data_IF_882218611699
#
_entry.id   IF_882218611699
#
_cell.length_a   1.000
_cell.length_b   1.000
_cell.length_c   1.000
_cell.angle_alpha   90.00
_cell.angle_beta   90.00
_cell.angle_gamma   90.00
#
_symmetry.space_group_name_H-M   'P 1'
#
loop_
_entity.id
_entity.type
_entity.pdbx_description
1 polymer ?
#
# COMPACT_ATOMS: atom_id res chain seq x y z
N UNK A 1 18.14 10.67 -28.35
CA UNK A 1 17.71 10.37 -26.85
C UNK A 1 17.76 11.65 -25.82
N UNK A 2 16.82 11.87 -25.08
CA UNK A 2 17.27 13.19 -24.19
C UNK A 2 17.93 12.80 -23.17
N UNK A 3 18.92 13.54 -23.04
CA UNK A 3 19.74 13.21 -21.63
C UNK A 3 19.39 14.02 -20.30
N UNK A 4 18.48 12.91 -19.45
CA UNK A 4 17.86 13.48 -18.15
C UNK A 4 18.78 14.51 -17.15
N UNK A 5 18.73 15.32 -17.04
CA UNK A 5 19.39 15.94 -15.92
C UNK A 5 18.66 16.10 -14.21
N UNK A 6 19.76 16.91 -13.42
CA UNK A 6 18.91 16.80 -12.16
C UNK A 6 18.00 17.30 -12.01
N UNK A 7 17.75 18.52 -12.79
CA UNK A 7 15.94 18.70 -12.16
C UNK A 7 14.79 17.99 -12.93
N UNK A 8 15.28 17.21 -13.86
CA UNK A 8 13.99 16.42 -14.19
C UNK A 8 13.92 15.42 -13.32
N UNK A 9 14.77 14.55 -12.99
CA UNK A 9 14.38 13.83 -11.32
C UNK A 9 13.99 14.51 -10.75
N UNK A 10 14.32 15.57 -10.07
CA UNK A 10 13.80 16.35 -8.86
C UNK A 10 12.68 16.53 -9.08
N UNK A 11 11.71 16.82 -10.44
CA UNK A 11 10.77 16.76 -11.07
C UNK A 11 9.60 15.94 -10.76
N UNK A 12 10.64 14.62 -11.17
CA UNK A 12 9.65 13.20 -10.86
C UNK A 12 10.09 12.96 -9.70
N UNK A 13 10.75 13.09 -8.89
CA UNK A 13 10.54 12.92 -7.55
C UNK A 13 9.71 13.73 -6.75
N UNK A 14 9.46 14.85 -6.91
CA UNK A 14 8.05 15.65 -6.38
C UNK A 14 6.37 15.09 -6.77
N UNK A 15 6.48 14.28 -7.67
CA UNK A 15 5.22 13.82 -8.40
C UNK A 15 4.43 12.84 -6.86
N UNK A 16 5.33 12.64 -5.61
CA UNK A 16 4.87 11.98 -4.87
C UNK A 16 4.26 12.99 -3.71
N UNK A 17 4.59 14.05 -4.18
CA UNK A 17 3.21 15.33 -2.84
C UNK A 17 2.61 15.62 -3.35
N UNK A 18 2.34 15.49 -5.14
CA UNK A 18 1.50 16.15 -5.92
C UNK A 18 -0.11 15.07 -5.34
N UNK A 19 -1.02 16.43 -5.27
CA UNK A 19 -1.75 16.44 -4.56
C UNK A 19 -3.18 15.26 -6.11
N UNK A 20 -2.74 15.56 -7.00
CA UNK A 20 -3.58 14.63 -8.08
C UNK A 20 -2.92 13.15 -8.39
N UNK A 21 -2.32 12.81 -7.98
CA UNK A 21 -0.92 11.60 -8.03
C UNK A 21 -1.76 10.78 -6.35
N UNK A 22 -2.77 10.43 -6.33
CA UNK A 22 -3.30 9.74 -5.26
C UNK A 22 -2.47 7.97 -4.96
N UNK A 23 -2.57 7.54 -6.53
CA UNK A 23 -1.62 5.98 -5.98
C UNK A 23 -0.49 6.34 -5.32
N UNK A 24 0.70 7.35 -6.07
CA UNK A 24 2.18 7.52 -5.52
C UNK A 24 1.47 7.95 -4.02
N UNK A 25 0.89 9.06 -3.62
CA UNK A 25 1.00 9.70 -2.77
C UNK A 25 0.56 8.89 -1.33
N UNK A 26 -0.56 7.84 -1.39
CA UNK A 26 -0.73 6.79 -0.52
C UNK A 26 0.06 5.71 -0.26
N UNK A 27 0.96 5.26 -1.61
CA UNK A 27 1.75 4.43 -1.41
C UNK A 27 2.88 5.08 -0.61
N UNK A 28 3.20 6.41 -1.04
CA UNK A 28 4.48 7.20 0.21
C UNK A 28 4.15 6.64 1.85
N UNK A 29 2.48 7.50 1.86
CA UNK A 29 2.25 7.53 3.17
C UNK A 29 2.43 5.69 3.98
N UNK A 30 1.62 4.98 3.14
CA UNK A 30 1.89 3.55 3.87
C UNK A 30 3.48 3.02 3.94
N UNK A 31 4.13 3.10 3.16
CA UNK A 31 5.71 3.26 3.05
C UNK A 31 6.37 3.95 4.84
N UNK A 32 6.07 5.23 4.87
CA UNK A 32 6.42 5.93 5.99
C UNK A 32 5.82 5.23 7.08
N UNK A 33 4.62 4.89 7.18
CA UNK A 33 3.91 4.70 8.13
C UNK A 33 4.17 2.82 8.55
N UNK A 34 4.96 2.35 7.71
CA UNK A 34 5.37 0.55 7.72
C UNK A 34 6.84 0.85 8.25
N UNK A 35 7.89 1.63 8.22
CA UNK A 35 8.96 1.86 8.46
C UNK A 35 9.14 3.04 9.51
N UNK A 36 7.99 3.52 10.16
CA UNK A 36 8.26 4.37 11.23
C UNK A 36 7.83 3.04 12.14
N UNK A 37 7.20 2.03 12.50
CA UNK A 37 6.92 1.10 13.22
C UNK A 37 8.07 -0.06 13.67
N UNK A 38 9.04 0.30 14.74
CA UNK A 38 9.55 -0.51 14.94
C UNK A 38 9.28 -1.85 15.21
N UNK A 39 8.57 -2.21 15.77
CA UNK A 39 8.14 -3.76 15.91
C UNK A 39 6.98 -4.23 14.48
N UNK A 40 7.10 -3.60 13.52
CA UNK A 40 6.83 -4.32 12.25
C UNK A 40 8.08 -4.53 11.44
N UNK A 41 9.34 -3.60 11.65
CA UNK A 41 10.50 -4.05 11.68
C UNK A 41 11.41 -5.10 12.20
N UNK A 42 11.08 -5.53 13.76
CA UNK A 42 11.61 -6.17 14.13
C UNK A 42 11.07 -7.59 13.66
N UNK A 43 9.86 -7.83 13.62
CA UNK A 43 9.21 -8.95 13.22
C UNK A 43 8.96 -9.45 12.05
N UNK A 44 9.30 -8.95 10.98
CA UNK A 44 9.91 -8.80 9.85
C UNK A 44 11.45 -9.97 9.46
N UNK A 45 11.91 -9.94 10.98
CA UNK A 45 12.97 -11.16 11.06
C UNK A 45 14.02 -10.90 9.94
N UNK A 46 14.23 -10.18 9.15
CA UNK A 46 15.06 -9.76 8.13
C UNK A 46 16.93 -10.37 9.16
N UNK A 47 16.98 -11.19 9.09
CA UNK A 47 18.42 -11.82 9.92
C UNK A 47 19.76 -11.12 9.38
N UNK A 48 19.94 -10.83 8.14
CA UNK A 48 20.89 -9.69 7.22
C UNK A 48 21.38 -8.49 7.68
N UNK A 49 19.52 -8.15 7.34
CA UNK A 49 19.43 -6.29 7.59
C UNK A 49 19.73 -6.33 9.23
N UNK A 50 19.27 -6.89 10.46
CA UNK A 50 19.47 -6.82 11.54
C UNK A 50 21.18 -7.16 12.25
N UNK A 51 22.13 -7.81 11.52
CA UNK A 51 23.47 -8.40 11.81
C UNK A 51 23.98 -6.97 11.26
N UNK A 52 23.49 -6.76 9.84
CA UNK A 52 24.55 -4.44 9.39
C UNK A 52 23.90 -3.67 10.31
N UNK A 53 23.08 -3.88 11.08
CA UNK A 53 22.61 -2.45 11.84
C UNK A 53 21.67 -1.74 10.86
N UNK A 54 21.17 -1.93 9.94
CA UNK A 54 20.64 -1.43 8.46
C UNK A 54 19.36 -0.85 9.43
N UNK A 55 19.35 0.74 8.99
CA UNK A 55 18.51 1.99 9.50
C UNK A 55 16.74 1.33 8.44
N UNK A 56 15.76 1.37 9.13
CA UNK A 56 14.99 1.41 8.66
C UNK A 56 14.13 1.06 7.29
N UNK A 57 14.89 2.40 6.73
CA UNK A 57 14.30 2.95 5.37
C UNK A 57 15.20 1.87 4.27
N UNK A 58 16.63 1.07 5.06
CA UNK A 58 16.33 -0.47 4.15
C UNK A 58 15.78 -1.53 4.01
N UNK A 59 14.98 -1.66 4.72
CA UNK A 59 13.80 -2.77 4.52
C UNK A 59 13.22 -2.68 3.80
N UNK A 60 13.08 -1.10 2.91
CA UNK A 60 11.89 -0.80 1.69
C UNK A 60 12.79 -1.43 0.33
N UNK A 61 11.69 -2.08 -0.37
CA UNK A 61 12.58 -2.52 -1.54
C UNK A 61 12.93 -4.38 -1.21
N UNK A 62 13.11 -4.22 -0.37
CA UNK A 62 13.82 -5.60 0.24
C UNK A 62 12.32 -6.37 0.95
N UNK A 63 12.05 -6.35 2.40
CA UNK A 63 11.00 -6.33 2.63
C UNK A 63 9.38 -6.14 2.54
N UNK A 64 9.80 -4.58 2.66
CA UNK A 64 8.56 -3.67 2.43
C UNK A 64 8.47 -3.37 0.44
N UNK A 65 7.31 -3.73 0.09
CA UNK A 65 7.45 -3.30 -1.18
C UNK A 65 5.98 -3.21 -1.66
N UNK A 66 5.86 -1.94 -2.46
CA UNK A 66 5.18 -1.25 -2.94
C UNK A 66 4.48 -1.89 -4.31
N UNK A 67 4.04 -3.46 -4.29
CA UNK A 67 4.49 -4.14 -5.51
C UNK A 67 3.71 -5.45 -4.74
N UNK A 68 3.06 -6.29 -5.17
CA UNK A 68 3.28 -8.15 -5.23
C UNK A 68 3.81 -9.02 -5.92
N UNK A 69 5.08 -8.77 -6.09
CA UNK A 69 6.08 -9.37 -7.11
C UNK A 69 7.15 -10.02 -5.83
N UNK A 70 7.24 -11.25 -5.75
CA UNK A 70 7.96 -12.53 -5.34
C UNK A 70 9.26 -12.68 -6.52
N UNK A 71 10.54 -12.21 -5.91
CA UNK A 71 11.63 -13.22 -7.11
C UNK A 71 11.96 -14.35 -6.83
N UNK A 72 11.79 -14.92 -8.44
CA UNK A 72 12.25 -16.32 -7.93
C UNK A 72 12.90 -16.82 -7.49
N UNK A 73 14.14 -16.45 -7.53
CA UNK A 73 15.28 -16.55 -6.51
C UNK A 73 15.71 -16.04 -5.14
N UNK A 74 15.16 -16.79 -4.04
CA UNK A 74 15.98 -16.26 -2.92
C UNK A 74 16.79 -17.81 -1.93
N UNK A 75 17.91 -16.99 -2.04
CA UNK A 75 18.64 -18.09 -0.87
C UNK A 75 18.10 -18.19 0.57
N UNK A 76 17.68 -16.51 0.51
CA UNK A 76 17.94 -16.89 2.48
C UNK A 76 16.05 -16.63 2.43
N UNK A 77 16.17 -16.57 3.83
CA UNK A 77 15.03 -16.75 4.13
C UNK A 77 14.70 -15.34 4.66
N UNK A 78 13.46 -14.82 4.44
CA UNK A 78 12.66 -13.66 4.43
C UNK A 78 11.19 -13.49 4.35
N UNK A 79 10.56 -12.47 5.20
CA UNK A 79 9.55 -12.24 4.93
C UNK A 79 9.25 -10.71 4.39
N UNK A 80 7.93 -10.51 3.90
CA UNK A 80 7.49 -9.84 2.87
C UNK A 80 5.88 -9.14 3.43
N UNK A 81 5.82 -7.88 3.45
CA UNK A 81 4.87 -6.99 3.51
C UNK A 81 4.90 -6.32 1.84
N UNK A 82 3.56 -7.02 1.37
CA UNK A 82 3.96 -5.96 -0.04
C UNK A 82 2.59 -5.01 -0.25
N UNK A 83 2.46 -4.23 -0.62
CA UNK A 83 1.04 -3.42 -0.65
C UNK A 83 0.58 -3.15 -2.09
N UNK A 84 -0.69 -2.77 -2.56
CA UNK A 84 -1.43 -1.97 -3.88
C UNK A 84 -2.35 -1.32 -3.34
N UNK A 85 -2.86 -0.44 -4.27
CA UNK A 85 -3.84 0.90 -4.04
C UNK A 85 -4.32 0.91 -5.18
N UNK A 86 -5.43 0.90 -4.87
CA UNK A 86 -6.26 0.89 -5.95
C UNK A 86 -7.53 1.67 -5.70
N UNK A 87 -8.25 2.04 -6.79
CA UNK A 87 -9.43 2.32 -6.79
C UNK A 87 -10.93 2.04 -7.64
N UNK A 88 -12.27 1.89 -6.61
CA UNK A 88 -13.52 1.32 -7.33
C UNK A 88 -14.45 2.80 -7.27
N UNK A 89 -15.14 2.32 -8.72
CA UNK A 89 -16.03 3.40 -8.19
C UNK A 89 -17.34 2.77 -7.25
N UNK A 90 -17.66 3.90 -6.41
CA UNK A 90 -18.79 4.15 -5.61
C UNK A 90 -20.56 3.45 -6.71
N UNK A 91 -20.82 2.26 -6.94
CA UNK A 91 -21.95 1.83 -7.64
C UNK A 91 -23.38 2.53 -6.46
N UNK A 92 -24.14 3.30 -7.06
CA UNK A 92 -25.60 3.78 -6.84
C UNK A 92 -26.24 2.82 -7.00
N UNK A 93 -27.20 2.01 -5.70
CA UNK A 93 -28.11 1.11 -5.70
C UNK A 93 -28.97 0.74 -6.38
N UNK A 94 -29.10 -0.17 -6.90
CA UNK A 94 -30.23 -1.03 -8.45
C UNK A 94 -31.46 -0.29 -8.35
N UNK A 95 -31.93 0.47 -8.97
CA UNK A 95 -33.51 1.08 -9.49
C UNK A 95 -33.62 0.43 -10.34
N UNK A 96 -33.65 -0.61 -11.54
CA UNK A 96 -34.17 -1.03 -12.78
C UNK A 96 -33.33 0.17 -13.66
N UNK A 97 -32.59 -0.55 -14.61
CA UNK A 97 -32.58 -0.55 -16.24
C UNK A 97 -31.30 0.73 -16.28
N UNK A 98 -30.77 1.65 -15.57
CA UNK A 98 -29.11 2.21 -15.80
C UNK A 98 -28.51 2.23 -14.61
N UNK A 99 -27.40 1.75 -14.72
CA UNK A 99 -26.08 1.77 -14.09
C UNK A 99 -25.89 3.28 -14.09
N UNK A 100 -26.32 4.00 -12.82
CA UNK A 100 -25.74 5.36 -13.16
C UNK A 100 -24.90 5.56 -11.46
N UNK A 101 -23.33 5.84 -12.00
CA UNK A 101 -21.88 5.54 -11.58
C UNK A 101 -22.20 7.03 -10.37
N UNK A 102 -22.19 7.10 -9.51
CA UNK A 102 -22.07 8.22 -8.92
C UNK A 102 -20.15 8.95 -8.91
N UNK A 103 -19.93 9.80 -10.17
CA UNK A 103 -18.69 10.59 -10.71
C UNK A 103 -18.22 11.86 -9.41
N UNK A 104 -18.74 11.93 -8.34
CA UNK A 104 -18.38 12.19 -7.37
C UNK A 104 -17.28 11.26 -6.26
N UNK A 105 -17.59 10.43 -6.19
CA UNK A 105 -17.34 8.95 -5.34
C UNK A 105 -16.18 7.58 -5.56
N UNK A 106 -15.46 7.53 -5.24
CA UNK A 106 -14.60 6.14 -5.04
C UNK A 106 -14.26 5.67 -4.06
N UNK A 107 -14.66 4.46 -4.09
CA UNK A 107 -13.66 3.69 -3.00
C UNK A 107 -12.13 3.23 -3.32
N UNK A 108 -11.21 3.66 -2.49
CA UNK A 108 -9.90 3.77 -2.12
C UNK A 108 -10.10 2.41 -1.56
N UNK A 109 -9.38 1.32 -1.94
CA UNK A 109 -8.39 0.25 -1.60
C UNK A 109 -7.12 0.00 -1.73
N UNK A 110 -6.65 -0.16 -0.31
CA UNK A 110 -5.50 -0.90 0.29
C UNK A 110 -5.36 -1.98 0.65
N UNK A 111 -4.21 -2.81 -0.19
CA UNK A 111 -4.58 -3.94 -0.06
C UNK A 111 -3.36 -4.38 0.47
N UNK A 112 -2.43 -4.86 1.66
CA UNK A 112 -1.82 -5.52 2.41
C UNK A 112 -1.61 -7.05 2.15
N UNK A 113 -0.28 -7.65 1.93
CA UNK A 113 -0.31 -9.24 1.02
C UNK A 113 1.44 -9.80 1.76
N UNK A 114 0.94 -10.24 2.89
CA UNK A 114 2.18 -10.33 3.71
C UNK A 114 2.61 -12.02 3.78
N UNK A 115 3.30 -12.30 3.68
CA UNK A 115 4.00 -13.25 3.06
C UNK A 115 5.49 -13.74 4.21
N UNK A 116 5.28 -15.03 4.57
CA UNK A 116 6.38 -15.40 6.00
C UNK A 116 6.74 -16.90 5.33
N UNK A 117 7.77 -17.29 4.96
CA UNK A 117 8.52 -18.11 4.63
C UNK A 117 8.42 -19.41 5.98
N UNK A 118 8.24 -20.09 5.38
CA UNK A 118 7.62 -21.87 5.83
C UNK A 118 8.70 -21.92 7.14
N UNK A 119 10.33 -21.94 6.81
CA UNK A 119 11.19 -22.27 7.99
C UNK A 119 11.24 -21.17 8.88
N UNK A 120 10.27 -19.70 8.69
CA UNK A 120 10.07 -18.50 9.66
C UNK A 120 8.42 -18.10 9.56
N UNK A 121 8.15 -19.01 9.75
CA UNK A 121 6.78 -18.73 10.41
C UNK A 121 5.91 -18.39 11.47
N UNK A 122 6.98 -19.09 12.04
CA UNK A 122 6.41 -18.70 13.73
C UNK A 122 7.56 -18.02 14.35
N UNK A 123 7.26 -16.78 15.03
CA UNK A 123 8.02 -15.60 16.22
C UNK A 123 8.70 -16.39 17.20
N UNK A 124 10.14 -16.30 17.56
CA UNK A 124 10.55 -16.49 18.79
C UNK A 124 10.18 -16.06 19.70
N UNK A 125 9.81 -14.76 19.54
CA UNK A 125 9.73 -14.22 20.97
C UNK A 125 8.55 -13.93 21.83
N UNK A 126 7.29 -14.41 20.35
CA UNK A 126 5.84 -14.17 21.05
C UNK A 126 5.05 -15.75 21.10
N UNK A 127 5.81 -16.50 20.05
CA UNK A 127 5.41 -17.74 19.86
C UNK A 127 4.12 -17.69 18.85
N UNK A 128 3.72 -16.67 18.38
CA UNK A 128 2.45 -16.35 17.15
C UNK A 128 3.04 -16.74 16.01
N UNK A 129 1.57 -17.12 15.10
CA UNK A 129 2.31 -17.02 13.70
C UNK A 129 3.05 -15.64 12.93
N UNK A 130 3.94 -15.67 12.75
CA UNK A 130 4.39 -14.33 11.84
C UNK A 130 3.59 -13.50 11.25
N UNK A 131 2.26 -14.17 10.12
CA UNK A 131 2.11 -13.26 9.28
C UNK A 131 0.72 -12.81 9.91
N UNK A 132 0.43 -13.57 11.54
CA UNK A 132 -0.73 -13.41 11.88
C UNK A 132 0.05 -12.20 13.15
N UNK A 133 0.88 -12.28 13.50
CA UNK A 133 1.69 -10.94 13.85
C UNK A 133 1.30 -9.94 13.22
N UNK A 134 2.14 -10.03 11.99
CA UNK A 134 2.25 -8.49 10.85
C UNK A 134 0.79 -8.32 10.58
N UNK A 135 -0.14 -9.02 10.52
CA UNK A 135 -1.55 -8.30 10.09
C UNK A 135 -2.05 -7.87 11.38
N UNK A 136 -2.06 -8.14 12.35
CA UNK A 136 -2.39 -7.84 13.68
C UNK A 136 -1.44 -5.81 13.96
N UNK A 137 -0.29 -6.16 13.55
CA UNK A 137 0.47 -4.85 13.94
C UNK A 137 -0.23 -4.29 12.78
N UNK A 138 -0.17 -4.40 11.53
CA UNK A 138 -1.05 -3.82 10.08
C UNK A 138 -2.17 -3.19 10.65
N UNK A 139 -2.65 -4.07 11.32
CA UNK A 139 -4.56 -3.90 11.47
C UNK A 139 -4.51 -2.69 12.76
N UNK A 140 -4.04 -3.01 13.27
CA UNK A 140 -3.62 -1.86 14.82
C UNK A 140 -2.93 -0.58 14.33
N UNK A 141 -1.93 -0.31 13.55
CA UNK A 141 -1.66 0.93 12.59
C UNK A 141 -2.65 1.35 11.93
N UNK A 142 -3.43 0.84 11.12
CA UNK A 142 -4.20 1.38 9.96
C UNK A 142 -5.77 1.37 9.73
N UNK A 143 -6.32 0.64 10.86
CA UNK A 143 -7.39 0.11 10.88
C UNK A 143 -8.29 1.95 11.81
N UNK A 144 -9.51 1.94 11.28
CA UNK A 144 -9.96 3.26 11.70
C UNK A 144 -9.02 4.33 11.83
N UNK A 145 -7.82 4.47 11.48
CA UNK A 145 -6.81 5.61 11.06
C UNK A 145 -7.36 6.59 9.83
N UNK A 146 -6.65 7.57 10.54
CA UNK A 146 -7.29 9.23 9.15
C UNK A 146 -5.94 9.15 8.53
N UNK A 147 -5.39 8.50 8.44
CA UNK A 147 -3.68 8.70 7.13
C UNK A 147 -4.09 8.92 6.06
N UNK A 148 -4.75 8.76 5.16
CA UNK A 148 -5.60 9.39 4.03
C UNK A 148 -6.48 10.32 3.86
N UNK A 149 -6.84 11.02 5.07
CA UNK A 149 -7.37 12.31 5.03
C UNK A 149 -8.89 11.85 5.61
N UNK A 150 -9.20 10.73 5.18
CA UNK A 150 -10.42 10.19 5.76
C UNK A 150 -10.44 8.98 6.36
N UNK A 151 -11.34 8.02 7.68
CA UNK A 151 -11.10 7.34 8.04
C UNK A 151 -11.18 5.86 7.27
N UNK A 152 -10.05 5.17 7.06
CA UNK A 152 -10.18 3.80 6.53
C UNK A 152 -10.47 2.44 7.22
N UNK A 153 -10.91 1.50 6.64
CA UNK A 153 -11.80 0.65 7.08
C UNK A 153 -11.38 -0.86 6.98
N UNK A 154 -10.64 -1.94 7.80
CA UNK A 154 -10.41 -3.20 7.65
C UNK A 154 -12.08 -4.23 6.91
N UNK A 155 -11.82 -4.11 5.95
CA UNK A 155 -13.17 -4.51 5.02
C UNK A 155 -13.13 -6.50 4.52
N UNK A 156 -11.55 -6.74 4.97
CA UNK A 156 -11.19 -8.46 4.06
C UNK A 156 -9.95 -8.30 4.81
N UNK A 157 -10.12 -9.61 5.89
CA UNK A 157 -9.04 -10.33 6.58
C UNK A 157 -8.67 -12.16 5.81
N UNK A 158 -7.83 -12.19 5.63
CA UNK A 158 -8.02 -13.59 4.77
C UNK A 158 -6.71 -14.33 4.42
N UNK A 159 -6.70 -15.92 5.28
CA UNK A 159 -5.04 -16.53 5.45
C UNK A 159 -5.56 -17.17 4.25
N UNK A 160 -3.86 -17.45 3.14
CA UNK A 160 -3.91 -18.24 2.16
C UNK A 160 -2.58 -18.60 1.80
N UNK A 161 -2.36 -19.73 0.98
CA UNK A 161 -0.76 -19.84 0.68
C UNK A 161 -0.75 -19.83 -0.72
N UNK A 162 0.02 -18.84 -0.81
CA UNK A 162 1.03 -18.72 -2.41
C UNK A 162 1.33 -19.81 -3.20
N UNK A 163 2.34 -20.65 -2.46
CA UNK A 163 3.01 -21.30 -3.17
C UNK A 163 3.68 -22.66 -1.77
N UNK A 164 4.28 -23.72 -2.04
CA UNK A 164 5.16 -24.74 -1.05
C UNK A 164 6.04 -23.92 0.12
N UNK A 165 6.49 -23.06 -0.06
CA UNK A 165 7.32 -22.11 0.48
C UNK A 165 7.03 -20.96 1.30
N UNK A 166 5.66 -20.22 0.93
CA UNK A 166 5.50 -18.92 1.70
C UNK A 166 3.57 -18.89 2.23
N UNK A 167 3.67 -18.91 3.61
CA UNK A 167 2.01 -18.50 4.06
C UNK A 167 1.96 -17.52 3.82
N UNK A 168 0.51 -17.10 3.44
CA UNK A 168 0.03 -15.56 3.03
C UNK A 168 -0.90 -15.38 3.79
N UNK A 169 -1.19 -14.08 4.47
CA UNK A 169 -2.04 -13.27 4.49
C UNK A 169 -2.53 -11.71 3.74
N UNK A 170 -3.68 -11.80 3.62
CA UNK A 170 -4.25 -10.38 2.52
C UNK A 170 -5.48 -9.53 3.77
N UNK A 171 -4.66 -8.33 3.44
CA UNK A 171 -5.82 -7.57 4.39
C UNK A 171 -6.38 -6.70 3.62
N UNK A 172 -7.28 -6.13 3.12
CA UNK A 172 -8.01 -5.02 2.56
C UNK A 172 -8.89 -4.04 3.37
N UNK A 173 -8.17 -2.77 2.99
CA UNK A 173 -8.78 -1.76 3.65
C UNK A 173 -9.01 -0.58 2.89
N UNK A 174 -10.39 -0.54 2.65
CA UNK A 174 -11.63 0.75 2.07
C UNK A 174 -11.94 1.79 2.94
N UNK A 175 -11.97 3.11 1.96
CA UNK A 175 -12.31 4.04 2.74
C UNK A 175 -13.53 4.87 1.38
N UNK A 176 -14.05 5.65 1.83
CA UNK A 176 -14.95 6.65 0.42
C UNK A 176 -13.99 7.64 0.27
N UNK A 177 -13.71 7.61 -0.90
CA UNK A 177 -12.96 9.34 -0.95
C UNK A 177 -13.31 9.85 -2.31
N UNK A 178 -13.29 11.20 -2.70
CA UNK A 178 -13.51 12.36 -3.92
C UNK A 178 -12.96 11.59 -5.27
N UNK A 179 -13.70 11.67 -6.15
CA UNK A 179 -13.18 11.47 -7.40
C UNK A 179 -12.56 12.25 -8.78
N UNK A 180 -11.22 12.99 -7.99
CA UNK A 180 -10.61 13.09 -8.54
C UNK A 180 -11.03 14.71 -9.01
N UNK A 181 -12.18 15.32 -8.64
CA UNK A 181 -13.05 16.50 -9.41
C UNK A 181 -11.87 17.15 -9.71
N UNK A 182 -11.29 17.91 -9.16
CA UNK A 182 -9.97 18.65 -9.70
C UNK A 182 -8.81 18.34 -10.28
N UNK A 183 -8.51 19.59 -11.23
CA UNK A 183 -6.78 18.61 -11.53
C UNK A 183 -6.16 20.34 -11.16
N UNK A 184 -4.92 19.67 -10.63
CA UNK A 184 -4.13 20.72 -10.28
C UNK A 184 -2.17 20.11 -11.30
N UNK A 185 -2.42 21.10 -12.38
CA UNK A 185 -1.19 21.15 -13.08
C UNK A 185 0.25 21.32 -12.36
N UNK A 186 1.33 21.04 -12.61
CA UNK A 186 2.49 21.70 -11.54
C UNK A 186 2.74 22.85 -11.94
N UNK A 187 2.56 23.25 -10.46
CA UNK A 187 3.53 24.89 -10.52
C UNK A 187 1.70 25.92 -10.77
N UNK A 188 0.74 25.01 -11.29
CA UNK A 188 -0.60 26.43 -11.49
C UNK A 188 -1.89 25.65 -10.21
N UNK A 189 -2.36 26.81 -9.62
CA UNK A 189 -3.84 26.54 -9.25
C UNK A 189 -4.29 25.71 -9.21
N UNK A 190 -5.07 24.35 -8.51
CA UNK A 190 -6.07 23.64 -8.84
C UNK A 190 -7.19 24.11 -9.43
N UNK A 191 -7.69 23.16 -10.08
CA UNK A 191 -9.10 23.58 -11.13
C UNK A 191 -9.93 22.35 -10.87
N UNK A 192 -11.72 22.93 -11.05
CA UNK A 192 -12.12 22.04 -10.96
C UNK A 192 -12.05 21.16 -12.53
N UNK A 193 -11.73 19.71 -12.57
CA UNK A 193 -12.21 18.99 -13.95
C UNK A 193 -13.49 19.36 -14.47
N UNK A 194 -14.09 19.92 -15.60
CA UNK A 194 -15.54 19.70 -15.91
C UNK A 194 -15.19 18.71 -17.13
N UNK A 195 -15.79 17.65 -16.81
CA UNK A 195 -15.75 16.48 -17.84
C UNK A 195 -16.82 16.97 -18.60
N UNK A 196 -16.48 17.64 -20.06
CA UNK A 196 -17.49 17.97 -21.51
C UNK A 196 -18.26 16.41 -21.21
N UNK A 197 -19.65 17.04 -21.13
CA UNK A 197 -20.64 15.87 -21.07
C UNK A 197 -20.99 15.88 -22.47
N UNK A 198 -20.24 14.83 -23.32
CA UNK A 198 -20.91 14.66 -24.93
C UNK A 198 -22.02 13.61 -25.05
N UNK A 199 -23.74 14.73 -25.45
CA UNK A 199 -24.30 13.70 -25.77
C UNK A 199 -24.23 12.82 -26.62
#
# INVERSE_FOLDING_TARGET
MKKWNKEDSKRLASLKYVTDNDNIRIKEIIKQKLLENDDIIHVLNNKKLQSEEAENDEYFGVNIRPYYIIPETQTDVQNYICFTVGYENVERNFTNSSRMYNDLQKHLHVVFVILCEQKNIKDEDTGIARHDLLAALIQDQFNYSNFFGRTIQLISDNESVVDAKYLCRTLIFSQVTDNNVTKTQYGKPTRIANKEITY
#
